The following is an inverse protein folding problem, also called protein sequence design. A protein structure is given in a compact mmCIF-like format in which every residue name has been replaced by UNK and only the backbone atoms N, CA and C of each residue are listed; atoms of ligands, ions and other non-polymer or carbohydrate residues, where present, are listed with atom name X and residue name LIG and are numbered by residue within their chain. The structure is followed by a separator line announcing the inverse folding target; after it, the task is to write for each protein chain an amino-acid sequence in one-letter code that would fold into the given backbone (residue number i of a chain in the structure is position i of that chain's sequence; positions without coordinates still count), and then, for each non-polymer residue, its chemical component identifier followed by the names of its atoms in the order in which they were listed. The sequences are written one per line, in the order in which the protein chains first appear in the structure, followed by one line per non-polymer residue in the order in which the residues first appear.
data_IF_950314733322
#
_entry.id   IF_950314733322
#
_cell.length_a   1.000
_cell.length_b   1.000
_cell.length_c   1.000
_cell.angle_alpha   90.00
_cell.angle_beta   90.00
_cell.angle_gamma   90.00
#
_symmetry.space_group_name_H-M   'P 1'
#
loop_
_entity.id
_entity.type
_entity.pdbx_description
1 polymer ?
#
# COMPACT_ATOMS: atom_id res chain seq x y z
N UNK A 1 33.84 9.51 32.11
CA UNK A 1 32.50 10.19 33.05
C UNK A 1 32.31 11.53 32.67
N UNK A 2 31.96 12.30 31.80
CA UNK A 2 31.73 13.78 31.89
C UNK A 2 30.61 13.94 30.98
N UNK A 3 29.16 13.56 31.35
CA UNK A 3 27.85 13.98 30.86
C UNK A 3 27.43 15.63 30.64
N UNK A 4 27.63 16.13 29.48
CA UNK A 4 26.88 17.32 29.25
C UNK A 4 25.85 17.55 28.84
N UNK A 5 24.78 17.48 29.29
CA UNK A 5 23.20 17.78 28.83
C UNK A 5 23.44 18.95 29.17
N UNK A 6 22.43 19.53 27.84
CA UNK A 6 21.67 20.77 27.64
C UNK A 6 20.41 20.08 26.79
N UNK A 7 19.42 21.01 27.06
CA UNK A 7 18.89 22.12 27.39
C UNK A 7 17.49 22.32 26.90
N UNK A 8 16.85 22.04 27.72
CA UNK A 8 15.24 21.86 26.71
C UNK A 8 15.06 23.13 26.01
N UNK A 9 14.26 23.67 25.16
CA UNK A 9 13.30 24.36 24.77
C UNK A 9 12.10 23.86 23.98
N UNK A 10 10.93 24.13 24.37
CA UNK A 10 9.72 23.89 24.35
C UNK A 10 9.42 25.02 23.78
N UNK A 11 9.17 25.10 22.20
CA UNK A 11 8.32 25.72 21.50
C UNK A 11 6.40 24.80 21.25
N UNK A 12 5.95 25.59 21.77
CA UNK A 12 4.31 25.22 22.07
C UNK A 12 4.04 25.69 20.86
N UNK A 13 2.98 25.11 19.83
CA UNK A 13 2.76 25.83 18.59
C UNK A 13 1.45 25.46 18.81
N UNK A 14 0.35 26.52 18.52
CA UNK A 14 -0.81 26.47 18.75
C UNK A 14 -1.69 25.29 17.16
N UNK A 15 -2.50 24.08 17.71
CA UNK A 15 -3.22 23.63 16.81
C UNK A 15 -4.38 24.47 15.97
N UNK A 16 -3.79 24.38 14.59
CA UNK A 16 -5.42 25.23 13.88
C UNK A 16 -6.31 23.69 13.16
N UNK A 17 -7.30 23.35 13.99
CA UNK A 17 -8.37 22.43 13.26
C UNK A 17 -9.15 23.38 12.37
N UNK A 18 -9.11 23.29 10.80
CA UNK A 18 -9.56 23.76 10.01
C UNK A 18 -11.04 22.50 9.39
N UNK A 19 -12.07 22.55 9.74
CA UNK A 19 -13.31 21.95 9.55
C UNK A 19 -13.87 22.35 8.45
N UNK A 20 -13.07 21.75 7.06
CA UNK A 20 -13.72 21.82 5.68
C UNK A 20 -15.14 20.61 5.66
N UNK A 21 -16.35 21.47 6.07
CA UNK A 21 -17.78 20.22 5.82
C UNK A 21 -18.07 20.15 4.09
N UNK A 22 -18.13 19.14 3.57
CA UNK A 22 -18.10 18.55 2.54
C UNK A 22 -19.50 18.58 2.30
N UNK A 23 -20.65 18.84 1.71
CA UNK A 23 -22.08 18.69 0.92
C UNK A 23 -22.25 17.07 0.50
N UNK A 24 -22.63 16.47 1.07
CA UNK A 24 -23.81 15.11 0.99
C UNK A 24 -24.02 15.49 -0.68
N UNK A 25 -23.32 14.29 -1.51
CA UNK A 25 -23.72 14.49 -2.89
C UNK A 25 -25.12 13.56 -2.99
N UNK A 26 -26.39 13.07 -3.40
CA UNK A 26 -27.76 12.49 -3.29
C UNK A 26 -27.46 11.02 -4.17
N UNK A 27 -27.62 9.99 -3.32
CA UNK A 27 -28.01 8.65 -4.32
C UNK A 27 -29.40 8.98 -5.03
N UNK A 28 -28.75 8.03 -6.25
CA UNK A 28 -29.63 8.00 -7.43
C UNK A 28 -30.26 6.47 -6.92
N UNK A 29 -31.56 6.26 -6.83
CA UNK A 29 -31.78 5.04 -6.94
C UNK A 29 -31.92 3.90 -7.98
N UNK A 30 -32.32 2.62 -7.77
CA UNK A 30 -32.03 1.80 -8.70
C UNK A 30 -33.47 1.26 -9.52
N UNK A 31 -33.40 1.00 -10.73
CA UNK A 31 -34.50 0.68 -11.85
C UNK A 31 -34.76 -0.69 -11.34
N UNK A 32 -36.32 -0.57 -11.10
CA UNK A 32 -36.60 -1.83 -11.55
C UNK A 32 -37.26 -2.25 -12.82
N UNK A 33 -36.70 -3.22 -13.58
CA UNK A 33 -37.54 -4.23 -14.55
C UNK A 33 -38.11 -5.24 -14.41
N UNK A 34 -39.36 -5.51 -14.20
CA UNK A 34 -39.73 -6.91 -14.18
C UNK A 34 -40.54 -7.27 -15.81
N UNK A 35 -39.76 -8.55 -16.14
CA UNK A 35 -40.63 -9.66 -16.64
C UNK A 35 -41.61 -10.54 -16.64
N UNK A 36 -42.86 -10.65 -16.10
CA UNK A 36 -43.26 -11.38 -17.07
C UNK A 36 -43.17 -13.12 -16.74
N UNK A 37 -43.74 -13.38 -15.88
CA UNK A 37 -44.42 -14.89 -15.54
C UNK A 37 -44.71 -15.89 -17.05
N UNK A 38 -44.43 -16.74 -17.37
CA UNK A 38 -44.67 -18.35 -18.29
C UNK A 38 -44.40 -19.33 -17.57
N UNK A 39 -45.97 -20.20 -17.25
CA UNK A 39 -45.48 -21.30 -16.30
C UNK A 39 -45.59 -21.98 -17.40
N UNK A 40 -44.39 -22.77 -17.54
CA UNK A 40 -44.46 -24.25 -18.41
C UNK A 40 -43.40 -24.70 -17.69
N UNK A 41 -43.94 -26.12 -17.37
CA UNK A 41 -43.23 -27.62 -16.98
C UNK A 41 -42.39 -27.99 -16.54
N UNK A 42 -42.97 -28.56 -15.27
CA UNK A 42 -41.81 -29.21 -13.92
C UNK A 42 -41.28 -30.53 -15.12
N UNK A 43 -40.03 -30.72 -15.40
CA UNK A 43 -39.38 -31.70 -15.65
C UNK A 43 -38.69 -32.04 -14.01
N UNK A 44 -39.00 -32.89 -12.91
CA UNK A 44 -38.34 -33.16 -11.98
C UNK A 44 -37.15 -33.94 -12.26
N UNK A 45 -36.07 -32.49 -12.46
CA UNK A 45 -34.54 -33.12 -12.33
C UNK A 45 -33.96 -33.16 -11.53
N UNK A 46 -33.73 -34.72 -10.46
CA UNK A 46 -32.97 -34.36 -9.06
C UNK A 46 -32.12 -34.10 -9.36
N UNK A 47 -31.85 -32.53 -9.24
CA UNK A 47 -30.60 -31.92 -9.08
C UNK A 47 -30.38 -32.21 -7.68
N UNK A 48 -29.02 -33.14 -7.43
CA UNK A 48 -28.07 -33.03 -6.48
C UNK A 48 -27.66 -31.77 -6.12
N UNK A 49 -28.37 -30.99 -5.09
CA UNK A 49 -28.20 -29.23 -4.92
C UNK A 49 -27.07 -29.91 -4.13
N UNK A 50 -25.56 -29.61 -4.32
CA UNK A 50 -24.73 -29.04 -3.60
C UNK A 50 -25.30 -28.04 -2.98
N UNK A 51 -24.35 -27.66 -1.51
CA UNK A 51 -25.01 -26.43 -0.56
C UNK A 51 -24.38 -25.36 -1.46
N UNK A 52 -25.01 -24.37 -1.67
CA UNK A 52 -24.39 -23.16 -2.90
C UNK A 52 -23.21 -22.39 -1.95
N UNK A 53 -22.57 -23.12 -1.87
CA UNK A 53 -21.36 -22.13 -1.04
C UNK A 53 -21.21 -21.06 -1.57
N UNK A 54 -21.49 -19.64 -0.21
CA UNK A 54 -22.07 -18.07 -0.64
C UNK A 54 -20.40 -18.00 0.38
N UNK A 55 -20.54 -16.68 -0.38
CA UNK A 55 -19.10 -15.83 0.02
C UNK A 55 -19.66 -14.61 0.63
N UNK A 56 -18.99 -14.24 1.71
CA UNK A 56 -19.43 -12.62 2.10
C UNK A 56 -18.80 -11.84 1.44
N UNK A 57 -19.41 -11.30 0.52
CA UNK A 57 -19.00 -10.24 -0.35
C UNK A 57 -18.36 -8.65 0.62
N UNK A 58 -18.72 -8.52 1.63
CA UNK A 58 -18.57 -7.71 2.43
C UNK A 58 -17.53 -7.55 3.07
N UNK A 59 -17.37 -8.77 3.57
CA UNK A 59 -16.17 -9.06 4.20
C UNK A 59 -14.61 -9.42 3.09
N UNK A 60 -15.18 -10.04 1.68
CA UNK A 60 -14.11 -9.99 0.84
C UNK A 60 -13.78 -8.38 0.68
N UNK A 61 -14.69 -7.44 0.42
CA UNK A 61 -14.43 -6.28 0.26
C UNK A 61 -13.83 -5.01 0.98
N UNK A 62 -13.55 -5.44 2.60
CA UNK A 62 -12.93 -4.93 3.83
C UNK A 62 -11.46 -5.53 3.87
N UNK A 63 -11.35 -6.84 3.18
CA UNK A 63 -9.94 -7.29 2.71
C UNK A 63 -9.27 -6.65 1.90
N UNK A 64 -9.66 -5.98 0.49
CA UNK A 64 -9.06 -5.57 -0.33
C UNK A 64 -8.96 -3.83 0.05
N UNK A 65 -9.92 -3.14 1.09
CA UNK A 65 -9.44 -1.87 1.32
C UNK A 65 -8.10 -2.11 2.56
N UNK A 66 -8.21 -3.23 3.14
CA UNK A 66 -6.83 -3.56 4.06
C UNK A 66 -5.75 -3.57 3.36
N UNK A 67 -5.71 -4.25 2.25
CA UNK A 67 -4.30 -4.29 0.80
C UNK A 67 -4.26 -3.54 0.52
N UNK A 68 -4.73 -2.57 -0.10
CA UNK A 68 -4.99 -1.16 -0.84
C UNK A 68 -4.15 0.03 0.28
N UNK A 69 -4.60 0.13 1.48
CA UNK A 69 -4.16 0.51 2.53
C UNK A 69 -2.89 0.94 2.54
N UNK A 70 -2.34 -0.89 3.12
CA UNK A 70 -1.19 -1.08 3.29
C UNK A 70 -0.18 -1.30 1.74
N UNK A 71 -0.34 -0.97 0.95
CA UNK A 71 0.53 -0.72 -0.14
C UNK A 71 0.63 0.34 -0.28
N UNK A 72 -0.45 1.09 -0.07
CA UNK A 72 -0.51 2.86 -0.47
C UNK A 72 0.72 3.31 0.87
N UNK A 73 0.30 3.11 2.01
CA UNK A 73 1.68 3.15 3.12
C UNK A 73 2.71 2.74 2.82
N UNK A 74 3.07 1.86 2.54
CA UNK A 74 4.31 1.60 1.75
C UNK A 74 5.13 1.94 0.19
N UNK A 75 4.30 2.50 -0.09
CA UNK A 75 4.68 3.61 -1.15
C UNK A 75 5.23 4.77 -1.05
N UNK A 76 4.10 5.35 0.33
CA UNK A 76 4.33 6.28 0.79
C UNK A 76 5.81 6.43 1.54
N UNK A 77 5.99 5.90 2.33
CA UNK A 77 7.54 5.34 3.23
C UNK A 77 8.59 4.97 1.95
N UNK A 78 8.45 4.20 0.87
CA UNK A 78 9.34 4.13 0.09
C UNK A 78 9.55 5.53 -0.68
N UNK A 79 8.71 6.14 -1.17
CA UNK A 79 8.95 7.26 -1.97
C UNK A 79 9.47 8.69 -0.96
N UNK A 80 9.36 8.67 0.08
CA UNK A 80 9.83 9.52 1.13
C UNK A 80 11.12 9.14 1.81
N UNK A 81 11.75 8.24 1.75
CA UNK A 81 13.06 6.97 1.59
C UNK A 81 13.61 7.88 0.72
N UNK A 82 13.26 7.93 -0.67
CA UNK A 82 14.01 7.92 -1.65
C UNK A 82 14.11 9.31 -1.95
N UNK A 83 12.99 10.21 -1.89
CA UNK A 83 13.43 12.24 -1.80
C UNK A 83 14.51 12.31 -0.56
N UNK A 84 14.30 11.80 0.45
CA UNK A 84 15.84 11.92 1.86
C UNK A 84 16.85 11.18 1.02
N UNK A 85 16.93 10.21 0.47
CA UNK A 85 18.39 9.80 -0.33
C UNK A 85 18.74 10.67 -1.58
N UNK A 86 17.92 11.17 -1.99
CA UNK A 86 18.32 12.15 -3.06
C UNK A 86 18.87 13.19 -2.56
N UNK A 87 18.39 14.11 -1.66
CA UNK A 87 18.38 15.35 -1.12
C UNK A 87 19.76 15.44 -0.53
N UNK A 88 19.69 14.18 0.60
CA UNK A 88 21.24 13.48 0.84
C UNK A 88 22.55 13.63 -0.13
N UNK A 89 22.06 12.58 -1.00
CA UNK A 89 22.89 12.60 -2.48
C UNK A 89 23.30 13.53 -2.81
N UNK A 90 22.45 14.89 -3.23
CA UNK A 90 22.30 16.04 -3.75
C UNK A 90 23.35 17.40 -2.99
N UNK A 91 23.14 16.98 -1.86
CA UNK A 91 23.96 17.70 -0.87
C UNK A 91 25.53 17.32 -0.51
N UNK A 92 25.89 16.14 -0.66
CA UNK A 92 27.06 15.42 -0.83
C UNK A 92 27.84 15.60 -1.95
N UNK A 93 27.23 15.47 -3.27
CA UNK A 93 27.99 16.15 -4.13
C UNK A 93 28.33 17.26 -4.24
N UNK A 94 27.17 18.05 -3.78
CA UNK A 94 27.72 19.26 -3.83
C UNK A 94 28.99 19.94 -2.90
N UNK A 95 29.45 19.02 -1.54
CA UNK A 95 30.26 19.63 -0.77
C UNK A 95 31.55 18.54 -1.42
N UNK A 96 31.02 17.65 -2.25
CA UNK A 96 32.46 16.87 -2.92
C UNK A 96 32.84 17.83 -3.94
N UNK A 97 32.38 18.84 -4.83
CA UNK A 97 32.36 19.70 -6.06
C UNK A 97 33.39 20.84 -5.34
N UNK A 98 33.24 21.24 -4.27
CA UNK A 98 33.84 22.03 -3.48
C UNK A 98 35.87 21.51 -3.12
N UNK A 99 35.87 20.11 -3.10
CA UNK A 99 37.12 19.53 -3.38
C UNK A 99 38.38 19.95 -3.89
N UNK A 100 39.11 21.01 -3.43
CA UNK A 100 40.17 20.80 -4.88
C UNK A 100 41.18 19.94 -5.19
N UNK A 101 41.32 19.14 -4.24
CA UNK A 101 42.33 17.77 -5.26
C UNK A 101 41.86 16.85 -5.37
N UNK A 102 42.17 16.16 -6.27
CA UNK A 102 41.05 15.72 -7.46
C UNK A 102 40.92 14.06 -7.10
N UNK A 103 42.30 13.51 -6.19
CA UNK A 103 41.53 12.73 -5.92
C UNK A 103 40.84 12.39 -4.56
N UNK A 104 40.58 13.41 -3.63
CA UNK A 104 40.13 13.31 -2.59
C UNK A 104 38.34 13.57 -3.25
N UNK A 105 38.24 14.32 -4.31
CA UNK A 105 37.35 14.97 -4.68
C UNK A 105 35.64 13.57 -5.72
N UNK A 106 37.05 12.63 -6.22
CA UNK A 106 36.83 11.31 -6.57
C UNK A 106 35.98 10.12 -5.59
N UNK A 107 37.27 10.06 -4.35
CA UNK A 107 36.46 9.34 -3.25
C UNK A 107 35.26 10.18 -2.77
N UNK A 108 35.30 11.08 -2.41
CA UNK A 108 33.68 12.12 -1.82
C UNK A 108 32.33 11.90 -2.74
N UNK A 109 32.93 11.61 -4.19
CA UNK A 109 31.68 11.10 -4.92
C UNK A 109 31.48 10.14 -5.04
N UNK A 110 32.60 8.83 -5.25
CA UNK A 110 32.14 7.42 -5.04
C UNK A 110 31.51 7.38 -3.63
N UNK A 111 31.60 7.93 -2.68
CA UNK A 111 31.10 7.75 -1.32
C UNK A 111 29.44 8.64 -1.16
N UNK A 112 29.37 9.23 -2.05
CA UNK A 112 27.54 9.80 -1.88
C UNK A 112 26.80 8.73 -3.18
N UNK A 113 27.30 8.45 -4.01
CA UNK A 113 26.72 7.47 -4.24
C UNK A 113 26.49 5.96 -3.63
N UNK A 114 27.74 5.22 -3.59
CA UNK A 114 27.77 4.22 -2.47
C UNK A 114 26.05 4.18 -1.47
N UNK A 115 26.81 5.50 -0.68
CA UNK A 115 25.40 5.96 -0.13
C UNK A 115 24.24 6.00 -0.73
N UNK A 116 24.04 6.53 -1.64
CA UNK A 116 22.63 6.64 -2.19
C UNK A 116 22.15 5.05 -2.78
N UNK A 117 22.78 4.22 -3.21
CA UNK A 117 22.43 2.95 -3.76
C UNK A 117 22.11 2.13 -2.30
N UNK A 118 23.31 2.47 -1.34
CA UNK A 118 22.95 1.58 0.03
C UNK A 118 21.27 1.77 0.56
N UNK A 119 20.98 3.40 0.52
CA UNK A 119 19.32 3.57 1.09
C UNK A 119 18.49 3.26 -0.15
N UNK A 120 19.07 3.31 -1.12
CA UNK A 120 17.41 3.11 -2.26
C UNK A 120 17.43 1.63 -2.02
N UNK A 121 18.35 0.32 -1.99
CA UNK A 121 18.81 -1.11 -2.04
C UNK A 121 17.60 -1.56 -0.66
N UNK A 122 17.60 -0.75 0.74
CA UNK A 122 17.15 -0.82 1.51
C UNK A 122 15.39 -0.71 1.17
N UNK A 123 15.43 0.56 0.68
CA UNK A 123 14.04 1.29 0.61
C UNK A 123 13.18 0.22 -0.49
N UNK A 124 13.38 -0.03 -1.59
CA UNK A 124 13.30 -1.03 -2.51
C UNK A 124 12.97 -2.53 -2.25
N UNK A 125 13.98 -2.82 -0.81
CA UNK A 125 13.21 -4.36 -0.48
C UNK A 125 12.37 -4.32 0.70
N UNK A 126 12.34 -2.83 1.44
CA UNK A 126 11.41 -2.69 2.60
C UNK A 126 9.80 -2.71 2.10
N UNK A 127 10.18 -1.70 0.58
CA UNK A 127 8.70 -2.14 -0.17
C UNK A 127 8.35 -3.27 -0.63
N UNK A 128 9.17 -4.21 -0.92
CA UNK A 128 8.92 -5.68 -1.41
C UNK A 128 8.11 -6.30 -0.83
N UNK A 129 8.87 -6.32 0.58
CA UNK A 129 8.36 -7.21 1.45
C UNK A 129 7.10 -6.50 2.12
N UNK A 130 6.74 -5.37 2.37
CA UNK A 130 5.56 -4.63 2.75
C UNK A 130 4.53 -5.53 1.71
N UNK A 131 4.60 -5.12 0.55
CA UNK A 131 3.90 -5.23 -0.43
C UNK A 131 3.39 -6.90 -0.72
N UNK A 132 4.34 -7.97 -0.21
CA UNK A 132 4.52 -9.26 -0.18
C UNK A 132 3.67 -9.53 1.46
N UNK A 133 3.42 -9.09 2.33
CA UNK A 133 2.89 -8.92 3.27
C UNK A 133 1.51 -8.88 3.50
N UNK A 134 1.17 -7.70 2.61
CA UNK A 134 -0.14 -7.46 2.26
C UNK A 134 -0.54 -7.95 1.55
N UNK A 135 -0.30 -8.87 0.38
CA UNK A 135 -0.91 -9.68 -0.19
C UNK A 135 -1.01 -10.90 0.46
N UNK A 136 -0.04 -11.70 1.29
CA UNK A 136 0.09 -12.50 2.38
C UNK A 136 -1.32 -12.41 2.83
N UNK A 137 -1.45 -11.49 3.98
CA UNK A 137 -2.51 -10.92 4.74
C UNK A 137 -3.93 -10.64 4.05
N UNK A 138 -3.77 -10.34 2.93
CA UNK A 138 -5.62 -10.51 2.15
C UNK A 138 -6.06 -11.76 1.92
N UNK A 139 -4.61 -12.54 1.58
CA UNK A 139 -5.16 -14.31 1.26
C UNK A 139 -5.62 -14.77 2.18
N UNK A 140 -5.14 -14.58 3.74
CA UNK A 140 -5.16 -15.02 4.78
C UNK A 140 -6.98 -14.46 4.96
N UNK A 141 -6.95 -13.25 5.08
CA UNK A 141 -8.53 -12.52 5.50
C UNK A 141 -9.44 -13.38 4.59
N UNK A 142 -9.30 -13.17 3.71
CA UNK A 142 -10.06 -14.05 2.34
C UNK A 142 -10.31 -15.31 2.80
N UNK A 143 -9.94 -16.25 3.00
CA UNK A 143 -10.16 -17.38 3.02
C UNK A 143 -10.98 -17.83 4.39
N UNK A 144 -10.81 -16.84 5.71
CA UNK A 144 -11.53 -16.64 6.56
C UNK A 144 -13.25 -15.92 5.74
N UNK A 145 -13.34 -15.39 4.99
CA UNK A 145 -14.65 -15.16 4.57
C UNK A 145 -15.80 -15.65 3.62
N UNK A 146 -15.32 -17.43 3.68
CA UNK A 146 -16.36 -18.97 3.33
C UNK A 146 -15.31 -19.94 2.27
N UNK A 147 -16.38 -20.64 2.33
CA UNK A 147 -15.71 -21.85 1.80
C UNK A 147 -15.10 -21.87 0.45
N UNK A 148 -15.43 -20.97 -0.45
CA UNK A 148 -15.37 -20.31 -1.55
C UNK A 148 -15.12 -18.89 -2.25
N UNK A 149 -14.14 -18.98 -0.79
CA UNK A 149 -13.15 -17.20 -1.39
C UNK A 149 -12.26 -17.50 -1.96
N UNK A 150 -12.25 -18.60 -2.66
CA UNK A 150 -11.57 -19.15 -3.82
C UNK A 150 -11.43 -17.37 -5.34
N UNK A 151 -9.85 -16.92 -5.71
CA UNK A 151 -10.23 -15.55 -6.15
C UNK A 151 -11.06 -16.39 -7.33
N UNK A 152 -12.22 -15.00 -7.87
CA UNK A 152 -13.00 -15.42 -8.64
C UNK A 152 -11.36 -14.94 -10.07
N UNK A 153 -10.52 -14.08 -9.98
CA UNK A 153 -9.19 -13.75 -10.67
C UNK A 153 -7.69 -13.92 -9.96
N UNK A 154 -7.78 -15.42 -10.09
CA UNK A 154 -6.80 -16.09 -9.92
C UNK A 154 -5.24 -15.49 -10.35
N UNK A 155 -5.37 -15.35 -11.60
CA UNK A 155 -3.97 -15.02 -12.32
C UNK A 155 -3.82 -13.76 -12.41
N UNK A 156 -4.34 -12.89 -11.67
CA UNK A 156 -4.12 -11.04 -11.83
C UNK A 156 -3.08 -11.12 -10.34
N UNK A 157 -4.36 -11.42 -9.46
CA UNK A 157 -3.77 -11.52 -8.02
C UNK A 157 -2.17 -12.20 -8.01
N UNK A 158 -1.99 -13.46 -8.54
CA UNK A 158 -0.47 -13.53 -8.27
C UNK A 158 0.51 -12.69 -9.60
N UNK A 159 -0.13 -11.68 -10.66
CA UNK A 159 1.02 -10.79 -10.92
C UNK A 159 0.72 -9.89 -9.91
N UNK A 160 -0.16 -9.20 -9.39
CA UNK A 160 -0.34 -7.87 -8.59
C UNK A 160 0.74 -8.45 -7.41
N UNK A 161 0.95 -9.49 -7.10
CA UNK A 161 1.30 -9.99 -5.76
C UNK A 161 2.83 -9.90 -6.01
N UNK A 162 3.24 -9.71 -7.42
CA UNK A 162 5.04 -10.01 -7.71
C UNK A 162 4.57 -8.34 -8.11
N UNK A 163 4.42 -7.45 -8.54
CA UNK A 163 4.61 -5.80 -8.71
C UNK A 163 4.75 -5.26 -7.43
#
# INVERSE_FOLDING_TARGET
MILKKIGASLLLTPLVAATLALPALAQTTPRQTTPKTTPLRQTQTQTNTMPKRTVDVACIAAAVDMREAAIGAALDTYHTAVKTALDARRAALKAAWAIAESKERRAAIKAAWSTFRGTWSKASKALREAKRAAWKKYRDDRKACGPSAASDDPTNESVDANL
#
